data_IF_353261449724
#
_entry.id   IF_353261449724
#
_cell.length_a   1.000
_cell.length_b   1.000
_cell.length_c   1.000
_cell.angle_alpha   90.00
_cell.angle_beta   90.00
_cell.angle_gamma   90.00
#
_symmetry.space_group_name_H-M   'P 1'
#
loop_
_entity.id
_entity.type
_entity.pdbx_description
1 polymer ?
#
# COMPACT_ATOMS: atom_id res chain seq x y z
N UNK A 1 62.53 9.70 60.81
CA UNK A 1 61.36 8.62 61.88
C UNK A 1 61.01 7.56 60.53
N UNK A 2 61.82 6.65 60.74
CA UNK A 2 61.11 4.94 59.91
C UNK A 2 62.20 5.13 58.42
N UNK A 3 63.21 4.39 58.64
CA UNK A 3 63.41 2.85 58.16
C UNK A 3 62.53 2.30 57.10
N UNK A 4 62.48 1.45 56.47
CA UNK A 4 64.10 0.59 55.95
C UNK A 4 63.50 0.50 54.64
N UNK A 5 64.37 -0.22 53.15
CA UNK A 5 64.95 -1.07 53.42
C UNK A 5 64.35 -2.28 52.04
N UNK A 6 65.06 -2.42 51.07
CA UNK A 6 65.58 -3.84 50.18
C UNK A 6 65.04 -3.79 49.22
N UNK A 7 65.88 -4.22 48.46
CA UNK A 7 66.09 -4.42 46.84
C UNK A 7 65.98 -5.95 46.61
N UNK A 8 65.51 -6.24 45.68
CA UNK A 8 65.43 -8.00 44.75
C UNK A 8 64.69 -8.97 45.36
N UNK A 9 63.03 -9.42 44.53
CA UNK A 9 63.58 -11.15 44.04
C UNK A 9 62.94 -11.26 42.98
N UNK A 10 63.18 -11.59 41.99
CA UNK A 10 62.63 -12.80 40.57
C UNK A 10 61.35 -13.13 40.35
N UNK A 11 60.29 -12.95 39.79
CA UNK A 11 60.11 -13.93 39.17
C UNK A 11 59.66 -13.46 37.91
N UNK A 12 60.35 -13.91 36.51
CA UNK A 12 59.41 -13.77 35.37
C UNK A 12 58.87 -14.91 35.19
N UNK A 13 57.20 -14.60 35.02
CA UNK A 13 56.17 -15.38 34.69
C UNK A 13 55.83 -14.86 33.09
N UNK A 14 56.17 -16.33 32.33
CA UNK A 14 56.02 -16.40 30.77
C UNK A 14 54.67 -15.64 30.57
N UNK A 15 53.76 -14.76 30.13
CA UNK A 15 52.42 -14.54 29.38
C UNK A 15 52.50 -14.41 28.29
N UNK A 16 51.75 -15.61 27.67
CA UNK A 16 51.71 -16.12 26.06
C UNK A 16 51.48 -15.35 25.66
N UNK A 17 52.26 -14.84 24.55
CA UNK A 17 51.78 -13.65 23.08
C UNK A 17 50.59 -14.67 21.91
N UNK A 18 49.41 -14.95 22.93
CA UNK A 18 48.63 -14.92 21.68
C UNK A 18 48.39 -13.99 20.80
N UNK A 19 48.67 -14.00 19.46
CA UNK A 19 48.40 -13.40 18.62
C UNK A 19 47.01 -14.07 17.93
N UNK A 20 46.10 -13.11 18.21
CA UNK A 20 45.43 -13.19 17.60
C UNK A 20 45.43 -12.08 16.43
N UNK A 21 45.66 -12.75 15.38
CA UNK A 21 45.73 -12.38 14.28
C UNK A 21 43.71 -11.66 13.67
N UNK A 22 43.56 -10.48 13.84
CA UNK A 22 42.59 -9.68 13.40
C UNK A 22 42.74 -9.29 12.56
N UNK A 23 42.65 -9.89 11.29
CA UNK A 23 42.22 -9.57 10.27
C UNK A 23 41.33 -8.14 9.63
N UNK A 24 42.16 -7.24 9.89
CA UNK A 24 41.64 -5.99 10.00
C UNK A 24 41.38 -5.31 8.60
N UNK A 25 40.38 -5.79 7.93
CA UNK A 25 39.69 -5.63 6.64
C UNK A 25 39.32 -3.92 6.50
N UNK A 26 40.31 -3.71 5.81
CA UNK A 26 40.80 -2.24 5.15
C UNK A 26 39.06 -1.62 4.84
N UNK A 27 38.72 -0.30 5.47
CA UNK A 27 37.20 0.20 5.63
C UNK A 27 37.21 0.46 3.39
N UNK A 28 38.35 0.73 2.59
CA UNK A 28 38.39 0.70 1.36
C UNK A 28 38.17 -0.68 0.55
N UNK A 29 38.61 -1.72 1.49
CA UNK A 29 38.21 -2.86 0.55
C UNK A 29 36.95 -3.52 0.18
N UNK A 30 36.45 -3.27 1.67
CA UNK A 30 34.71 -3.44 1.94
C UNK A 30 33.87 -2.72 1.00
N UNK A 31 33.97 -1.46 0.99
CA UNK A 31 33.10 -0.13 0.27
C UNK A 31 33.51 -0.47 -1.45
N UNK A 32 34.45 -1.22 -1.72
CA UNK A 32 34.77 -1.54 -3.29
C UNK A 32 34.47 -2.80 -3.29
N UNK A 33 34.18 -3.38 -2.46
CA UNK A 33 33.64 -4.87 -2.80
C UNK A 33 31.78 -4.68 -2.67
N UNK A 34 31.51 -3.29 -1.45
CA UNK A 34 29.69 -3.28 -1.53
C UNK A 34 29.60 -2.64 -2.87
N UNK A 35 30.50 -1.92 -3.69
CA UNK A 35 30.31 -1.19 -4.98
C UNK A 35 30.38 -2.45 -6.16
N UNK A 36 31.17 -3.16 -6.11
CA UNK A 36 31.13 -4.49 -7.31
C UNK A 36 29.69 -4.71 -6.50
N UNK A 37 29.30 -5.73 -5.64
CA UNK A 37 27.69 -5.90 -5.04
C UNK A 37 26.68 -5.31 -5.81
N UNK A 38 26.50 -4.18 -5.84
CA UNK A 38 25.63 -3.09 -5.88
C UNK A 38 25.98 -2.98 -7.99
N UNK A 39 26.78 -2.84 -8.11
CA UNK A 39 26.64 -3.17 -9.61
C UNK A 39 26.27 -4.01 -10.29
N UNK A 40 26.31 -5.30 -9.30
CA UNK A 40 26.09 -7.13 -9.79
C UNK A 40 24.51 -6.42 -9.68
N UNK A 41 23.76 -5.91 -8.46
CA UNK A 41 22.37 -5.84 -8.14
C UNK A 41 21.96 -4.73 -9.54
N UNK A 42 22.03 -4.07 -10.06
CA UNK A 42 22.21 -3.10 -10.69
C UNK A 42 21.84 -4.07 -12.23
N UNK A 43 22.77 -5.10 -12.17
CA UNK A 43 22.91 -6.02 -13.45
C UNK A 43 21.95 -6.96 -13.51
N UNK A 44 21.43 -7.34 -12.50
CA UNK A 44 20.50 -7.57 -12.61
C UNK A 44 18.92 -7.47 -12.88
N UNK A 45 18.81 -6.91 -14.18
CA UNK A 45 17.76 -6.33 -14.58
C UNK A 45 16.42 -7.71 -15.67
N UNK A 46 15.23 -7.72 -14.91
CA UNK A 46 14.30 -8.49 -15.86
C UNK A 46 14.43 -8.62 -17.05
N UNK A 47 15.17 -7.65 -18.02
CA UNK A 47 15.23 -7.39 -19.37
C UNK A 47 16.57 -7.81 -19.86
N UNK A 48 17.25 -8.29 -18.62
CA UNK A 48 18.73 -8.60 -19.31
C UNK A 48 18.90 -10.41 -18.87
N UNK A 49 18.90 -10.58 -17.81
CA UNK A 49 18.72 -11.94 -17.81
C UNK A 49 17.50 -12.37 -17.00
N UNK A 50 16.34 -12.64 -18.14
CA UNK A 50 15.25 -13.04 -17.32
C UNK A 50 14.81 -14.15 -16.77
N UNK A 51 15.49 -15.53 -17.45
CA UNK A 51 15.73 -16.84 -16.69
C UNK A 51 16.11 -17.07 -15.35
N UNK A 52 17.23 -15.91 -14.84
CA UNK A 52 18.34 -16.08 -13.36
C UNK A 52 17.14 -15.20 -13.08
N UNK A 53 16.68 -14.26 -13.09
CA UNK A 53 16.21 -13.55 -12.15
C UNK A 53 14.59 -13.35 -12.24
N UNK A 54 14.30 -15.06 -12.73
CA UNK A 54 13.00 -15.63 -12.20
C UNK A 54 13.52 -16.48 -11.12
N UNK A 55 13.95 -17.35 -11.76
CA UNK A 55 14.86 -18.20 -10.55
C UNK A 55 14.96 -17.74 -9.23
N UNK A 56 15.72 -16.97 -9.07
CA UNK A 56 15.93 -16.23 -7.86
C UNK A 56 14.68 -15.67 -7.33
N UNK A 57 14.20 -15.13 -7.96
CA UNK A 57 12.71 -14.60 -7.52
C UNK A 57 11.77 -15.72 -7.30
N UNK A 58 11.68 -17.19 -7.48
CA UNK A 58 10.90 -18.05 -6.92
C UNK A 58 11.36 -18.82 -6.17
N UNK A 59 13.04 -18.99 -6.02
CA UNK A 59 13.46 -19.19 -4.94
C UNK A 59 12.98 -18.37 -3.31
N UNK A 60 13.13 -17.13 -3.57
CA UNK A 60 12.61 -16.32 -2.12
C UNK A 60 11.57 -16.43 -1.93
N UNK A 61 10.63 -16.46 -3.45
CA UNK A 61 9.02 -16.63 -2.60
C UNK A 61 8.52 -18.15 -2.46
N UNK A 62 9.28 -18.99 -2.85
CA UNK A 62 9.53 -20.26 -1.62
C UNK A 62 9.91 -20.58 -0.48
N UNK A 63 11.05 -19.66 0.01
CA UNK A 63 11.62 -19.62 0.77
C UNK A 63 10.76 -18.61 1.88
N UNK A 64 10.29 -17.46 1.48
CA UNK A 64 8.64 -16.48 2.27
C UNK A 64 7.86 -17.40 2.79
N UNK A 65 7.68 -18.44 1.31
CA UNK A 65 6.37 -19.24 1.54
C UNK A 65 6.35 -20.03 2.48
N UNK A 66 7.78 -20.58 2.87
CA UNK A 66 7.76 -22.32 3.79
C UNK A 66 7.98 -21.54 5.18
N UNK A 67 8.34 -19.74 5.01
CA UNK A 67 8.38 -19.37 6.69
C UNK A 67 7.04 -18.35 6.69
N UNK A 68 6.05 -18.43 6.31
CA UNK A 68 4.71 -18.19 6.27
C UNK A 68 3.78 -19.00 6.61
N UNK A 69 4.09 -20.14 5.89
CA UNK A 69 3.31 -21.82 5.87
C UNK A 69 3.79 -21.84 7.36
N UNK A 70 5.18 -22.02 8.07
CA UNK A 70 6.00 -22.09 9.05
C UNK A 70 4.80 -21.29 10.14
N UNK A 71 4.78 -20.35 10.24
CA UNK A 71 4.22 -19.34 11.11
C UNK A 71 2.25 -19.36 11.14
N UNK A 72 1.89 -19.90 9.92
CA UNK A 72 0.52 -20.13 9.83
C UNK A 72 0.58 -21.48 10.24
N UNK A 73 1.32 -22.40 10.26
CA UNK A 73 1.25 -24.00 10.76
C UNK A 73 1.10 -24.00 12.57
N UNK A 74 1.61 -22.69 13.17
CA UNK A 74 2.15 -22.84 14.46
C UNK A 74 0.89 -22.62 14.64
N UNK A 75 -0.44 -21.27 13.99
CA UNK A 75 -1.68 -21.39 14.47
C UNK A 75 -2.41 -21.92 13.85
N UNK A 76 -2.01 -23.03 13.63
CA UNK A 76 -3.68 -24.02 12.71
C UNK A 76 -4.66 -23.65 13.32
N UNK A 77 -4.79 -23.55 14.60
CA UNK A 77 -6.54 -22.94 14.95
C UNK A 77 -7.09 -21.85 14.08
N UNK A 78 -6.31 -21.07 14.19
CA UNK A 78 -6.70 -19.75 13.18
C UNK A 78 -7.18 -19.81 12.40
N UNK A 79 -6.07 -20.57 11.33
CA UNK A 79 -6.05 -21.23 9.84
C UNK A 79 -7.67 -21.87 9.84
N UNK A 80 -7.68 -23.16 10.16
CA UNK A 80 -8.41 -23.78 10.80
C UNK A 80 -9.97 -23.37 10.94
N UNK A 81 -9.77 -22.14 12.23
CA UNK A 81 -11.28 -21.62 12.37
C UNK A 81 -11.60 -20.43 10.73
N UNK A 82 -10.26 -20.02 10.15
CA UNK A 82 -10.97 -19.01 8.79
C UNK A 82 -10.81 -19.70 7.59
N UNK A 83 -10.90 -21.07 7.63
CA UNK A 83 -11.31 -22.21 6.64
C UNK A 83 -12.80 -22.77 6.94
N UNK A 84 -13.10 -23.11 7.97
CA UNK A 84 -14.06 -23.37 8.77
C UNK A 84 -15.24 -22.26 8.12
N UNK A 85 -14.97 -20.91 8.58
CA UNK A 85 -15.72 -19.73 8.51
C UNK A 85 -15.84 -19.51 7.04
N UNK A 86 -14.94 -19.86 6.03
CA UNK A 86 -15.40 -19.62 4.57
C UNK A 86 -16.00 -20.85 4.44
N UNK A 87 -15.83 -21.70 4.85
CA UNK A 87 -16.64 -22.79 4.22
C UNK A 87 -17.80 -22.85 4.59
N UNK A 88 -18.14 -22.32 5.58
CA UNK A 88 -19.87 -21.97 5.83
C UNK A 88 -20.49 -20.83 4.87
N UNK A 89 -19.40 -19.78 5.18
CA UNK A 89 -20.20 -18.55 4.30
C UNK A 89 -20.26 -19.03 2.80
N UNK A 90 -19.57 -20.08 1.92
CA UNK A 90 -19.81 -20.46 0.91
C UNK A 90 -20.78 -21.69 0.53
N UNK A 91 -21.04 -22.43 1.96
CA UNK A 91 -21.92 -23.59 2.18
C UNK A 91 -23.30 -22.50 1.83
N UNK A 92 -23.59 -21.42 2.36
CA UNK A 92 -24.58 -20.36 2.99
C UNK A 92 -24.93 -19.67 1.41
N UNK A 93 -24.00 -19.86 0.53
CA UNK A 93 -23.89 -19.06 -0.97
C UNK A 93 -24.43 -20.01 -1.57
N UNK A 94 -23.94 -21.33 -1.40
CA UNK A 94 -24.57 -22.75 -2.50
C UNK A 94 -26.04 -22.67 -2.12
N UNK A 95 -26.53 -22.86 -1.12
CA UNK A 95 -27.94 -23.41 -0.36
C UNK A 95 -29.04 -21.97 -1.30
N UNK A 96 -29.37 -22.66 -1.65
CA UNK A 96 -30.43 -21.93 -2.47
C UNK A 96 -31.88 -21.93 -1.46
N UNK A 97 -31.93 -20.59 -0.76
CA UNK A 97 -33.39 -19.97 -0.28
C UNK A 97 -33.85 -18.87 -0.06
N UNK A 98 -34.27 -18.41 0.90
CA UNK A 98 -34.62 -17.36 1.46
C UNK A 98 -33.13 -15.84 1.36
N UNK A 99 -32.48 -16.73 1.88
CA UNK A 99 -31.75 -15.56 2.31
C UNK A 99 -30.57 -15.54 0.82
N UNK A 100 -30.67 -15.75 -0.21
CA UNK A 100 -30.58 -15.34 -1.97
C UNK A 100 -30.82 -14.19 -2.15
N UNK A 101 -31.66 -13.53 -1.49
CA UNK A 101 -32.08 -12.17 -1.66
C UNK A 101 -31.46 -11.62 -1.01
N UNK A 102 -30.65 -11.44 0.39
CA UNK A 102 -29.56 -10.59 1.09
C UNK A 102 -28.28 -11.12 0.46
N UNK A 103 -28.11 -11.93 -0.36
CA UNK A 103 -26.82 -12.81 -0.75
C UNK A 103 -26.76 -11.80 -2.51
N UNK A 104 -27.72 -11.58 -2.58
CA UNK A 104 -27.66 -10.93 -4.45
C UNK A 104 -27.53 -9.41 -4.09
N UNK A 105 -28.32 -8.61 -3.11
CA UNK A 105 -28.34 -7.21 -2.45
C UNK A 105 -26.85 -6.79 -2.14
N UNK A 106 -26.12 -8.00 -1.09
CA UNK A 106 -24.60 -7.42 -0.87
C UNK A 106 -23.71 -7.88 -1.88
N UNK A 107 -23.87 -8.73 -2.97
CA UNK A 107 -22.98 -8.77 -4.20
C UNK A 107 -22.79 -7.50 -4.91
N UNK A 108 -24.51 -7.13 -5.45
CA UNK A 108 -24.61 -5.78 -5.73
C UNK A 108 -24.20 -4.48 -5.15
N UNK A 109 -23.88 -4.59 -3.98
CA UNK A 109 -23.36 -3.42 -3.03
C UNK A 109 -21.97 -3.29 -2.89
N UNK A 110 -21.60 -4.91 -2.77
CA UNK A 110 -20.07 -4.92 -2.47
C UNK A 110 -19.92 -4.48 -4.37
N UNK A 111 -20.06 -5.07 -5.37
CA UNK A 111 -19.63 -4.55 -6.63
C UNK A 111 -19.56 -3.45 -6.64
N UNK A 112 -20.66 -2.88 -6.69
CA UNK A 112 -20.79 -1.01 -6.78
C UNK A 112 -19.50 -0.49 -5.40
N UNK A 113 -19.22 -0.80 -4.50
CA UNK A 113 -18.06 -0.43 -3.79
C UNK A 113 -16.95 -0.42 -4.66
N UNK A 114 -16.75 -1.69 -4.61
CA UNK A 114 -15.37 -2.08 -5.30
C UNK A 114 -15.33 -1.21 -6.38
N UNK A 115 -15.88 -1.18 -7.20
CA UNK A 115 -16.23 -0.27 -8.61
C UNK A 115 -15.51 1.34 -8.25
N UNK A 116 -15.86 1.56 -7.30
CA UNK A 116 -15.73 2.90 -6.69
C UNK A 116 -14.04 2.78 -6.10
N UNK A 117 -13.98 2.18 -5.54
CA UNK A 117 -12.59 1.49 -4.86
C UNK A 117 -11.47 1.95 -5.72
N UNK A 118 -12.03 0.94 -6.55
CA UNK A 118 -10.77 0.43 -8.07
C UNK A 118 -10.86 1.82 -8.77
N UNK A 119 -11.60 2.50 -9.19
CA UNK A 119 -11.49 3.69 -9.80
C UNK A 119 -10.79 4.59 -9.69
N UNK A 120 -10.53 4.36 -7.72
CA UNK A 120 -9.89 5.68 -6.84
C UNK A 120 -8.17 5.05 -6.78
N UNK A 121 -8.40 4.02 -7.11
CA UNK A 121 -7.15 3.42 -6.99
C UNK A 121 -6.37 3.56 -8.10
N UNK A 122 -6.98 3.08 -9.43
CA UNK A 122 -6.68 3.21 -11.19
C UNK A 122 -6.35 4.82 -11.02
N UNK A 123 -7.19 5.67 -10.56
CA UNK A 123 -7.01 7.36 -10.37
C UNK A 123 -5.64 7.79 -9.98
N UNK A 124 -4.86 7.05 -9.07
CA UNK A 124 -3.86 7.46 -7.93
C UNK A 124 -2.93 6.86 -8.47
N UNK A 125 -2.92 5.51 -9.21
CA UNK A 125 -1.69 4.51 -9.73
C UNK A 125 -1.52 4.97 -11.46
N UNK A 126 -2.37 5.37 -11.82
CA UNK A 126 -2.83 5.69 -13.51
C UNK A 126 -2.12 7.05 -13.28
N UNK A 127 -0.96 7.22 -14.22
CA UNK A 127 -0.34 8.04 -15.11
C UNK A 127 -0.84 9.67 -14.80
N UNK A 128 -0.83 10.15 -13.12
CA UNK A 128 -0.72 11.81 -12.70
C UNK A 128 -1.54 12.26 -13.55
N UNK A 129 -2.87 12.08 -13.27
CA UNK A 129 -4.24 12.79 -13.72
C UNK A 129 -5.37 12.65 -13.07
N UNK A 130 -5.15 12.61 -12.00
CA UNK A 130 -6.13 11.57 -10.67
C UNK A 130 -7.50 12.75 -10.67
N UNK A 131 -7.36 14.05 -10.93
CA UNK A 131 -8.16 15.03 -11.67
C UNK A 131 -8.63 14.65 -12.71
N UNK A 132 -8.18 14.06 -13.92
CA UNK A 132 -8.66 14.32 -14.94
C UNK A 132 -10.10 12.75 -14.56
N UNK A 133 -9.36 11.78 -14.25
CA UNK A 133 -10.27 10.50 -13.94
C UNK A 133 -11.31 11.33 -13.20
N UNK A 134 -11.51 12.07 -12.30
CA UNK A 134 -12.53 12.68 -11.24
C UNK A 134 -12.95 13.04 -12.29
N UNK A 135 -13.04 14.13 -13.20
CA UNK A 135 -13.50 14.41 -13.87
C UNK A 135 -14.29 13.91 -14.97
N UNK A 136 -13.99 12.47 -15.43
CA UNK A 136 -14.57 11.41 -16.36
C UNK A 136 -15.48 10.57 -15.31
N UNK A 137 -15.59 10.28 -14.15
CA UNK A 137 -16.47 9.30 -13.57
C UNK A 137 -17.05 9.91 -12.75
N UNK A 138 -16.13 10.89 -11.33
CA UNK A 138 -17.09 10.98 -10.24
C UNK A 138 -18.04 12.65 -10.32
N UNK A 139 -17.08 13.24 -11.24
CA UNK A 139 -17.93 14.34 -11.73
C UNK A 139 -19.09 14.32 -12.38
N UNK A 140 -19.14 13.84 -13.21
CA UNK A 140 -20.85 13.15 -14.35
C UNK A 140 -21.81 12.29 -13.30
N UNK A 141 -21.30 11.87 -12.38
CA UNK A 141 -22.02 11.24 -11.39
C UNK A 141 -22.76 11.87 -10.41
N UNK A 142 -22.00 13.10 -10.06
CA UNK A 142 -22.48 13.78 -8.68
C UNK A 142 -23.38 14.60 -10.14
N UNK A 143 -23.50 15.20 -10.75
CA UNK A 143 -24.22 16.49 -11.83
C UNK A 143 -25.31 15.57 -12.57
N UNK A 144 -25.14 14.45 -12.57
CA UNK A 144 -26.40 13.70 -12.83
C UNK A 144 -27.43 13.64 -11.69
N UNK A 145 -26.83 12.91 -10.15
CA UNK A 145 -27.63 12.82 -8.99
C UNK A 145 -28.45 14.34 -9.01
N UNK A 146 -27.42 15.06 -8.84
CA UNK A 146 -27.53 16.80 -8.32
C UNK A 146 -28.81 16.56 -9.58
N UNK A 147 -29.00 16.99 -10.50
CA UNK A 147 -29.82 17.37 -11.73
C UNK A 147 -30.99 16.37 -11.39
N UNK A 148 -30.97 15.42 -11.32
CA UNK A 148 -32.36 14.21 -11.35
C UNK A 148 -32.80 14.68 -9.70
N UNK A 149 -32.28 15.23 -8.59
CA UNK A 149 -32.68 15.53 -7.60
C UNK A 149 -33.21 16.64 -7.73
N UNK A 150 -32.75 18.22 -8.58
CA UNK A 150 -33.90 19.23 -8.67
C UNK A 150 -34.54 19.14 -9.71
N UNK A 151 -34.70 18.50 -10.86
CA UNK A 151 -36.00 17.88 -11.64
C UNK A 151 -37.00 17.04 -10.75
N UNK A 152 -36.63 15.97 -10.43
CA UNK A 152 -37.81 15.09 -9.59
C UNK A 152 -38.36 15.83 -7.77
N UNK A 153 -37.67 16.60 -7.87
CA UNK A 153 -38.24 17.05 -6.38
C UNK A 153 -37.96 16.13 -5.28
N UNK A 154 -37.35 15.24 -5.26
CA UNK A 154 -36.69 13.55 -4.74
C UNK A 154 -35.73 13.66 -4.68
N UNK A 155 -35.01 12.61 -3.68
CA UNK A 155 -33.77 11.90 -3.53
C UNK A 155 -33.96 10.49 -3.66
N UNK A 156 -34.99 9.62 -3.88
CA UNK A 156 -35.63 8.49 -3.80
C UNK A 156 -35.21 8.31 -4.90
N UNK A 157 -33.73 7.96 -5.65
CA UNK A 157 -33.71 7.18 -6.89
C UNK A 157 -33.54 5.67 -6.11
N UNK A 158 -33.52 4.65 -7.39
CA UNK A 158 -33.15 3.44 -7.44
C UNK A 158 -32.06 3.22 -7.07
N UNK A 159 -31.60 2.21 -6.06
CA UNK A 159 -30.03 1.95 -5.97
C UNK A 159 -29.52 1.99 -7.18
N UNK A 160 -28.18 2.07 -7.78
CA UNK A 160 -27.27 2.12 -8.83
C UNK A 160 -27.21 0.32 -8.83
N UNK A 161 -26.62 -0.17 -10.34
CA UNK A 161 -26.89 0.83 -11.57
C UNK A 161 -27.81 1.93 -12.18
N UNK A 162 -27.78 3.31 -12.24
CA UNK A 162 -28.19 4.27 -12.50
C UNK A 162 -28.57 3.87 -13.85
N UNK A 163 -29.24 3.91 -14.66
CA UNK A 163 -29.62 4.03 -15.87
C UNK A 163 -29.31 5.36 -16.63
N UNK A 164 -29.16 5.06 -17.70
CA UNK A 164 -28.85 6.37 -18.25
C UNK A 164 -29.90 7.56 -18.38
N UNK A 165 -30.96 7.20 -18.44
CA UNK A 165 -31.84 8.18 -17.27
C UNK A 165 -32.46 7.70 -16.20
N UNK A 166 -31.94 9.02 -15.22
CA UNK A 166 -33.02 8.57 -13.55
C UNK A 166 -34.56 9.15 -14.12
N UNK A 167 -35.75 7.55 -14.15
CA UNK A 167 -37.00 7.98 -13.99
C UNK A 167 -37.42 8.49 -12.45
N UNK A 168 -38.10 9.69 -12.57
CA UNK A 168 -38.87 10.24 -11.33
C UNK A 168 -39.55 9.40 -10.88
N UNK A 169 -40.01 9.04 -9.57
CA UNK A 169 -40.59 8.05 -8.78
C UNK A 169 -42.08 8.99 -9.13
N UNK A 170 -43.38 8.05 -9.29
CA UNK A 170 -44.75 8.36 -10.04
C UNK A 170 -45.50 9.13 -8.62
N UNK A 171 -44.41 8.87 -7.17
CA UNK A 171 -45.28 9.77 -6.42
C UNK A 171 -44.70 10.53 -5.97
N UNK A 172 -45.67 11.76 -5.97
CA UNK A 172 -44.98 13.23 -5.68
C UNK A 172 -44.80 13.31 -4.27
N UNK A 173 -43.29 13.09 -4.05
CA UNK A 173 -42.76 13.34 -2.98
C UNK A 173 -43.02 14.59 -2.53
N UNK A 174 -43.76 15.13 -1.08
CA UNK A 174 -43.80 15.83 0.19
C UNK A 174 -43.47 17.28 -1.12
N UNK A 175 -44.55 18.11 -0.70
CA UNK A 175 -43.79 19.70 -1.57
C UNK A 175 -43.42 20.59 -0.59
N UNK A 176 -41.77 20.17 -0.73
CA UNK A 176 -40.53 20.38 -0.01
C UNK A 176 -38.94 20.62 -0.65
N UNK A 177 -38.64 22.24 -0.86
CA UNK A 177 -37.42 22.35 -1.04
C UNK A 177 -36.60 21.57 -1.04
N UNK A 178 -35.38 20.85 -1.99
CA UNK A 178 -34.45 19.56 -1.59
C UNK A 178 -33.27 20.49 -0.75
N UNK A 179 -33.04 20.13 0.17
CA UNK A 179 -31.80 20.52 0.06
C UNK A 179 -30.56 20.24 -0.21
N UNK A 180 -29.42 20.86 -0.16
CA UNK A 180 -28.05 20.75 -1.11
C UNK A 180 -27.32 19.27 -0.09
N UNK A 181 -28.01 19.64 1.10
CA UNK A 181 -27.32 18.39 2.35
C UNK A 181 -28.50 16.92 2.07
N UNK A 182 -29.22 16.80 1.80
CA UNK A 182 -29.55 15.85 0.99
C UNK A 182 -29.46 15.32 -0.33
N UNK A 183 -28.63 16.08 -1.10
CA UNK A 183 -28.20 15.17 -2.24
C UNK A 183 -26.80 15.31 -1.81
N UNK A 184 -25.96 15.76 -1.24
CA UNK A 184 -24.72 15.40 -0.64
C UNK A 184 -24.32 13.98 -0.36
N UNK A 185 -25.99 13.76 0.81
CA UNK A 185 -25.81 12.54 1.71
C UNK A 185 -25.95 11.61 1.07
N UNK A 186 -26.97 11.79 -0.26
CA UNK A 186 -26.82 10.05 -1.11
C UNK A 186 -25.81 10.05 -1.84
N UNK A 187 -24.61 10.98 -2.52
CA UNK A 187 -23.46 10.94 -3.06
C UNK A 187 -22.18 10.48 -2.51
N UNK A 188 -22.55 10.95 -1.07
CA UNK A 188 -21.12 10.53 -0.05
C UNK A 188 -20.57 9.36 -0.25
N UNK A 189 -21.52 8.14 -0.45
CA UNK A 189 -20.74 6.93 -0.19
C UNK A 189 -19.61 6.65 -1.26
N UNK A 190 -20.09 6.89 -2.44
CA UNK A 190 -19.73 7.13 -3.84
C UNK A 190 -18.38 7.32 -3.30
N UNK A 191 -18.33 8.94 -3.36
CA UNK A 191 -17.33 9.73 -2.87
C UNK A 191 -16.18 9.72 -2.32
N UNK A 192 -16.47 9.05 -1.08
CA UNK A 192 -15.57 8.22 0.04
C UNK A 192 -15.13 6.83 -0.31
N UNK A 193 -15.58 6.39 -0.85
CA UNK A 193 -15.07 4.91 -1.72
C UNK A 193 -14.08 5.59 -2.87
N UNK A 194 -14.18 6.28 -3.22
CA UNK A 194 -13.29 6.64 -4.32
C UNK A 194 -12.44 7.28 -2.97
N UNK A 195 -12.06 8.11 -2.69
CA UNK A 195 -11.04 8.87 -1.73
C UNK A 195 -10.49 7.83 -0.82
N UNK A 196 -11.09 6.66 -0.53
CA UNK A 196 -10.49 5.16 0.35
C UNK A 196 -9.39 4.67 -0.85
N UNK A 197 -10.48 4.42 -1.90
CA UNK A 197 -9.52 3.91 -3.17
C UNK A 197 -8.01 4.76 -3.73
N UNK A 198 -8.28 6.18 -3.81
CA UNK A 198 -6.82 7.00 -3.91
C UNK A 198 -5.92 6.79 -3.08
N UNK A 199 -6.42 6.54 -1.21
CA UNK A 199 -5.83 6.75 -0.08
C UNK A 199 -5.09 5.19 -0.53
N UNK A 200 -5.51 4.11 -1.24
CA UNK A 200 -5.13 3.03 -0.88
C UNK A 200 -3.74 3.07 -2.37
N UNK A 201 -3.95 3.70 -3.33
CA UNK A 201 -3.10 3.32 -4.71
C UNK A 201 -1.71 4.49 -3.93
N UNK A 202 -1.43 5.20 -3.21
CA UNK A 202 -0.17 5.95 -2.63
C UNK A 202 0.47 5.15 -1.64
N UNK A 203 -0.31 3.99 -1.19
CA UNK A 203 0.17 3.32 -0.01
C UNK A 203 1.70 2.30 -1.00
N UNK A 204 1.44 1.66 -1.82
CA UNK A 204 3.31 1.16 -2.53
C UNK A 204 3.99 2.44 -2.46
N UNK A 205 3.91 3.71 -3.12
CA UNK A 205 5.42 4.87 -2.87
C UNK A 205 5.47 4.92 -1.26
N UNK A 206 4.78 5.44 -0.70
CA UNK A 206 4.60 5.13 1.21
C UNK A 206 5.51 4.62 1.49
N UNK A 207 4.92 2.78 1.12
CA UNK A 207 5.99 2.07 1.60
C UNK A 207 7.47 1.99 1.18
N UNK A 208 7.91 2.67 -0.13
CA UNK A 208 9.25 2.40 -0.57
C UNK A 208 9.98 3.61 0.15
N UNK A 209 8.88 4.60 0.47
CA UNK A 209 9.66 5.85 0.71
C UNK A 209 9.99 5.41 2.70
N UNK A 210 9.13 5.18 2.98
CA UNK A 210 9.37 4.69 4.32
C UNK A 210 10.16 3.84 4.54
N UNK A 211 10.50 2.69 3.69
CA UNK A 211 11.72 1.59 3.98
C UNK A 211 12.84 2.55 3.67
N UNK A 212 12.89 3.26 2.78
CA UNK A 212 14.15 4.04 2.87
C UNK A 212 14.37 4.71 3.68
N UNK A 213 13.85 5.57 4.48
CA UNK A 213 14.54 6.37 5.64
C UNK A 213 14.58 5.37 6.86
N UNK A 214 13.78 4.45 7.09
CA UNK A 214 14.32 3.22 7.96
C UNK A 214 15.56 2.36 7.80
N UNK A 215 15.90 2.14 6.79
CA UNK A 215 17.11 1.33 6.55
C UNK A 215 18.34 1.94 6.53
N UNK A 216 18.49 3.86 6.71
CA UNK A 216 19.40 4.53 7.17
C UNK A 216 20.50 4.27 5.61
N UNK A 217 20.64 3.66 4.68
CA UNK A 217 21.58 3.78 3.66
C UNK A 217 20.80 4.39 2.56
N UNK A 218 21.49 5.56 1.94
CA UNK A 218 20.97 6.06 0.51
C UNK A 218 20.48 4.87 -0.31
N UNK A 219 19.19 4.18 -0.46
CA UNK A 219 18.97 3.89 -1.67
C UNK A 219 19.51 4.43 -2.75
N UNK A 220 20.79 4.16 -3.11
CA UNK A 220 21.61 4.57 -4.48
C UNK A 220 20.97 4.56 -5.74
N UNK A 221 19.68 3.67 -5.24
CA UNK A 221 19.23 3.67 -6.93
C UNK A 221 18.78 4.67 -7.69
N UNK A 222 18.66 5.00 -8.90
CA UNK A 222 18.48 6.13 -9.95
C UNK A 222 17.00 6.64 -10.08
N UNK A 223 16.16 5.46 -10.28
CA UNK A 223 15.28 5.84 -10.00
C UNK A 223 14.59 6.81 -8.27
N UNK A 224 15.18 6.50 -7.68
CA UNK A 224 15.00 7.29 -6.13
C UNK A 224 15.60 9.02 -6.38
N UNK A 225 17.14 8.95 -6.78
CA UNK A 225 17.89 10.26 -7.06
C UNK A 225 16.85 10.85 -8.05
N UNK A 226 15.79 10.24 -8.73
CA UNK A 226 14.68 11.19 -10.16
C UNK A 226 13.74 11.39 -8.63
N UNK A 227 13.27 10.81 -7.95
CA UNK A 227 12.44 11.49 -6.98
C UNK A 227 12.89 12.19 -6.28
N UNK A 228 13.69 11.93 -5.47
CA UNK A 228 14.26 13.33 -4.59
C UNK A 228 14.57 14.64 -5.26
N UNK A 229 14.95 14.58 -6.46
CA UNK A 229 15.56 15.69 -7.20
C UNK A 229 13.74 16.63 -7.67
N UNK A 230 13.04 15.66 -8.25
CA UNK A 230 11.34 15.79 -8.26
C UNK A 230 10.58 16.56 -7.13
N UNK A 231 10.88 15.79 -5.96
CA UNK A 231 10.59 16.94 -4.94
C UNK A 231 11.16 18.02 -3.81
N UNK A 232 12.64 17.89 -4.16
CA UNK A 232 13.76 19.19 -4.54
C UNK A 232 12.96 20.36 -5.28
N UNK A 233 12.63 19.95 -6.31
CA UNK A 233 11.88 21.01 -7.14
C UNK A 233 10.75 21.19 -6.89
N UNK A 234 9.71 20.54 -6.33
CA UNK A 234 8.49 21.02 -6.05
C UNK A 234 8.45 21.78 -4.27
N UNK A 235 9.17 21.57 -3.19
CA UNK A 235 9.60 22.55 -2.14
C UNK A 235 9.99 23.72 -2.90
N UNK A 236 10.90 23.70 -3.80
CA UNK A 236 11.68 24.97 -4.18
C UNK A 236 10.53 25.91 -4.91
N UNK A 237 9.66 25.13 -5.61
CA UNK A 237 8.78 26.08 -6.33
C UNK A 237 7.73 26.40 -5.15
N UNK A 238 7.33 25.89 -4.48
CA UNK A 238 6.40 26.01 -3.16
C UNK A 238 6.76 27.35 -2.50
N UNK A 239 8.48 27.42 -2.03
CA UNK A 239 8.96 28.85 -1.65
C UNK A 239 8.76 29.52 -2.44
N UNK A 240 9.10 29.63 -3.67
CA UNK A 240 9.09 30.68 -4.90
C UNK A 240 7.46 31.21 -4.55
N UNK A 241 6.45 30.73 -4.52
CA UNK A 241 5.72 31.37 -4.72
C UNK A 241 4.98 31.85 -3.08
N UNK A 242 5.86 31.44 -1.93
CA UNK A 242 5.31 32.02 -0.57
C UNK A 242 6.56 33.41 -0.26
N UNK A 243 7.03 33.89 -1.19
CA UNK A 243 7.79 35.03 -1.19
C UNK A 243 7.05 36.14 -2.25
#
# INVERSE_FOLDING_TARGET
>A
MAENGKNCDQRRVAMNKEHHNGNFTDPSSVNEKKRREREERQNIVLWRQPLITLQYFSLEILVILKEWTSKLWHRQSIVVSFLLLLAVLIATYYVEGVHQQYVQRIEKQFLLYAYWIGLGILSSVGLGTGLHTFLLYLGPHIASVTLAAYECNSVNFPEPPYPDQIICPDEEGTEGTISLWSIISKVRIEACMWGIGTAIGELPPYFMARAARLSGAEPDDEEYQEFEEMLEHAESAQVKWCM
#
